data_IF_022148995426
#
_entry.id   IF_022148995426
#
_cell.length_a   1.000
_cell.length_b   1.000
_cell.length_c   1.000
_cell.angle_alpha   90.00
_cell.angle_beta   90.00
_cell.angle_gamma   90.00
#
_symmetry.space_group_name_H-M   'P 1'
#
loop_
_entity.id
_entity.type
_entity.pdbx_description
1 polymer ?
#
# COMPACT_ATOMS: atom_id res chain seq x y z
N UNK A 1 15.06 -2.99 -11.64
CA UNK A 1 14.55 -3.93 -11.91
C UNK A 1 14.01 -5.02 -11.97
N UNK A 2 12.93 -5.38 -13.24
CA UNK A 2 11.66 -5.86 -12.76
C UNK A 2 12.08 -7.25 -12.68
N UNK A 3 12.45 -8.03 -11.50
CA UNK A 3 12.38 -9.60 -11.27
C UNK A 3 10.94 -10.26 -11.76
N UNK A 4 11.83 -10.97 -12.72
CA UNK A 4 11.12 -12.18 -13.65
C UNK A 4 9.94 -13.07 -12.88
N UNK A 5 8.72 -13.14 -13.60
CA UNK A 5 8.13 -13.98 -12.79
C UNK A 5 7.11 -13.61 -11.37
N UNK A 6 7.48 -11.93 -10.70
CA UNK A 6 7.30 -11.64 -9.84
C UNK A 6 5.63 -11.30 -10.22
N UNK A 7 5.45 -10.68 -11.59
CA UNK A 7 3.81 -9.76 -12.16
C UNK A 7 2.92 -11.14 -12.11
N UNK A 8 1.86 -10.52 -11.84
CA UNK A 8 0.43 -11.16 -12.61
C UNK A 8 0.16 -10.29 -13.64
N UNK A 9 -0.68 -11.64 -14.70
CA UNK A 9 -1.48 -10.80 -15.72
C UNK A 9 -2.66 -10.78 -15.57
N UNK A 10 -2.79 -9.86 -15.22
CA UNK A 10 -4.31 -9.50 -14.44
C UNK A 10 -5.50 -9.22 -15.85
N UNK A 11 -4.56 -8.50 -16.73
CA UNK A 11 -5.41 -8.53 -18.30
C UNK A 11 -6.00 -9.84 -18.56
N UNK A 12 -4.85 -10.87 -19.06
CA UNK A 12 -4.98 -11.94 -19.48
C UNK A 12 -5.79 -12.47 -18.70
N UNK A 13 -5.67 -12.79 -17.24
CA UNK A 13 -6.50 -13.14 -16.02
C UNK A 13 -8.16 -13.28 -16.64
N UNK A 14 -8.61 -11.98 -17.09
CA UNK A 14 -10.02 -11.91 -17.30
C UNK A 14 -10.16 -11.48 -18.88
N UNK A 15 -9.74 -12.00 -19.32
CA UNK A 15 -9.79 -12.31 -20.88
C UNK A 15 -9.86 -13.32 -21.18
N UNK A 16 -10.24 -14.16 -20.69
CA UNK A 16 -10.83 -15.37 -20.51
C UNK A 16 -12.46 -15.54 -20.68
N UNK A 17 -13.00 -14.91 -20.39
CA UNK A 17 -13.94 -14.84 -20.11
C UNK A 17 -15.43 -14.25 -21.49
N UNK A 18 -16.21 -14.86 -21.61
CA UNK A 18 -17.39 -14.79 -22.68
C UNK A 18 -18.29 -14.05 -22.42
N UNK A 19 -18.96 -13.83 -20.94
CA UNK A 19 -19.48 -13.26 -20.37
C UNK A 19 -19.23 -12.26 -19.03
N UNK A 20 -19.85 -11.16 -18.74
CA UNK A 20 -19.35 -10.54 -17.39
C UNK A 20 -20.75 -10.22 -16.79
N UNK A 21 -20.72 -11.21 -15.85
CA UNK A 21 -21.73 -11.07 -14.63
C UNK A 21 -20.56 -11.09 -12.90
N UNK A 22 -21.29 -9.30 -12.89
CA UNK A 22 -20.28 -9.33 -11.70
C UNK A 22 -19.91 -10.29 -10.30
N UNK A 23 -20.86 -10.81 -9.73
CA UNK A 23 -20.99 -11.55 -8.82
C UNK A 23 -20.01 -13.15 -9.50
N UNK A 24 -20.40 -13.27 -10.61
CA UNK A 24 -19.66 -14.80 -11.13
C UNK A 24 -18.02 -13.87 -11.26
N UNK A 25 -17.93 -13.19 -11.63
CA UNK A 25 -15.97 -12.28 -12.05
C UNK A 25 -16.00 -12.18 -10.62
N UNK A 26 -16.06 -11.71 -9.49
CA UNK A 26 -16.21 -11.68 -8.19
C UNK A 26 -15.81 -13.09 -7.32
N UNK A 27 -16.46 -13.75 -7.93
CA UNK A 27 -16.36 -15.28 -6.93
C UNK A 27 -14.96 -15.93 -8.05
N UNK A 28 -14.92 -15.87 -9.35
CA UNK A 28 -13.40 -16.24 -10.21
C UNK A 28 -12.64 -15.94 -9.66
N UNK A 29 -12.08 -14.18 -9.16
CA UNK A 29 -11.35 -13.63 -8.58
C UNK A 29 -11.13 -13.95 -7.80
N UNK A 30 -11.84 -14.50 -6.61
CA UNK A 30 -11.28 -14.86 -5.27
C UNK A 30 -10.91 -16.34 -5.41
N UNK A 31 -11.31 -17.23 -6.33
CA UNK A 31 -10.26 -18.48 -6.88
C UNK A 31 -8.81 -18.63 -7.42
N UNK A 32 -8.96 -17.50 -8.23
CA UNK A 32 -7.84 -17.51 -9.34
C UNK A 32 -6.76 -16.29 -8.74
N UNK A 33 -7.28 -15.23 -7.94
CA UNK A 33 -5.68 -14.54 -7.46
C UNK A 33 -5.22 -14.76 -6.73
N UNK A 34 -5.48 -15.46 -5.46
CA UNK A 34 -4.56 -16.21 -4.21
C UNK A 34 -3.76 -17.24 -4.74
N UNK A 35 -3.92 -17.85 -5.63
CA UNK A 35 -2.66 -18.69 -5.76
C UNK A 35 -1.61 -18.15 -6.69
N UNK A 36 -2.00 -17.36 -7.38
CA UNK A 36 -1.52 -16.49 -8.78
C UNK A 36 -0.45 -15.78 -7.43
N UNK A 37 -0.92 -14.59 -6.71
CA UNK A 37 -0.51 -13.90 -5.62
C UNK A 37 0.99 -14.75 -4.46
N UNK A 38 0.28 -15.49 -4.45
CA UNK A 38 1.60 -16.68 -3.24
C UNK A 38 2.87 -16.75 -4.00
N UNK A 39 2.62 -17.19 -5.39
CA UNK A 39 2.96 -17.60 -6.51
C UNK A 39 4.40 -16.64 -6.70
N UNK A 40 3.27 -15.52 -6.83
CA UNK A 40 4.56 -14.46 -7.48
C UNK A 40 5.76 -13.96 -5.90
N UNK A 41 4.38 -14.05 -4.95
CA UNK A 41 5.40 -14.09 -3.53
C UNK A 41 6.55 -14.97 -3.64
N UNK A 42 6.30 -15.74 -3.83
CA UNK A 42 7.45 -17.18 -3.51
C UNK A 42 8.37 -17.40 -4.09
N UNK A 43 8.20 -16.41 -5.71
CA UNK A 43 9.36 -15.94 -6.31
C UNK A 43 10.09 -14.63 -6.35
N UNK A 44 10.24 -13.85 -5.47
CA UNK A 44 10.02 -12.43 -4.98
C UNK A 44 11.18 -13.03 -3.83
N UNK A 45 10.90 -13.61 -3.18
CA UNK A 45 11.50 -14.35 -1.83
C UNK A 45 12.85 -15.19 -2.34
N UNK A 46 13.70 -15.60 -2.23
CA UNK A 46 14.87 -16.47 -2.10
C UNK A 46 14.87 -17.65 -1.11
N UNK A 47 13.87 -17.02 0.10
CA UNK A 47 13.40 -18.11 1.37
C UNK A 47 12.54 -18.56 1.32
N UNK A 48 12.55 -19.92 2.30
CA UNK A 48 11.22 -20.74 2.43
C UNK A 48 10.27 -19.95 2.99
N UNK A 49 8.89 -19.61 2.71
CA UNK A 49 8.03 -19.01 3.28
C UNK A 49 7.01 -19.88 4.11
N UNK A 50 6.47 -18.87 5.18
CA UNK A 50 5.39 -19.78 6.09
C UNK A 50 4.04 -18.40 5.74
N UNK A 51 3.59 -19.12 4.41
CA UNK A 51 2.17 -18.01 4.32
C UNK A 51 1.11 -18.45 5.54
N UNK A 52 0.36 -17.79 5.93
CA UNK A 52 -0.76 -17.32 6.98
C UNK A 52 -1.99 -17.07 6.56
N UNK A 53 -3.12 -17.50 5.94
CA UNK A 53 -4.14 -16.75 5.98
C UNK A 53 -4.99 -16.56 6.54
N UNK A 54 -5.57 -15.53 7.03
CA UNK A 54 -6.88 -14.70 8.07
C UNK A 54 -7.87 -13.92 7.53
N UNK A 55 -9.00 -13.74 7.78
CA UNK A 55 -9.72 -12.96 7.53
C UNK A 55 -9.77 -12.48 8.56
N UNK A 56 -10.30 -10.86 8.08
CA UNK A 56 -10.85 -9.52 9.08
C UNK A 56 -11.32 -8.40 8.82
N UNK A 57 -12.55 -8.05 9.29
CA UNK A 57 -13.52 -7.41 8.32
C UNK A 57 -13.83 -7.65 7.52
N UNK A 58 -14.45 -8.78 6.90
CA UNK A 58 -14.42 -9.18 5.85
C UNK A 58 -13.64 -9.30 4.50
N UNK A 59 -11.92 -8.55 4.97
CA UNK A 59 -11.38 -9.15 4.06
C UNK A 59 -10.40 -9.92 4.16
N UNK A 60 -9.38 -10.89 3.18
CA UNK A 60 -8.57 -12.09 3.23
C UNK A 60 -7.20 -11.44 3.29
N UNK A 61 -6.38 -11.77 4.03
CA UNK A 61 -5.25 -11.31 4.22
C UNK A 61 -4.22 -12.74 3.93
N UNK A 62 -2.57 -12.61 3.60
CA UNK A 62 -1.57 -13.42 3.38
C UNK A 62 -0.39 -12.83 4.02
N UNK A 63 -0.21 -13.31 4.67
CA UNK A 63 0.99 -12.71 5.57
C UNK A 63 2.00 -13.63 5.82
N UNK A 64 3.34 -13.64 5.57
CA UNK A 64 4.56 -14.27 5.61
C UNK A 64 5.26 -13.89 7.09
N UNK A 65 5.05 -15.18 7.68
CA UNK A 65 5.63 -15.53 9.52
C UNK A 65 7.02 -16.02 9.07
N UNK A 66 7.91 -15.49 8.45
CA UNK A 66 9.51 -15.99 8.53
C UNK A 66 10.12 -16.03 9.71
N UNK A 67 9.63 -15.33 10.85
CA UNK A 67 10.24 -15.33 12.35
C UNK A 67 9.98 -17.03 12.70
N UNK A 68 8.57 -17.33 12.31
CA UNK A 68 8.29 -18.98 12.65
C UNK A 68 9.31 -19.85 12.29
N UNK A 69 9.75 -19.78 10.92
CA UNK A 69 10.79 -20.59 10.30
C UNK A 69 12.19 -20.50 10.82
N UNK A 70 12.55 -19.24 11.48
CA UNK A 70 13.78 -19.20 12.07
C UNK A 70 13.40 -20.01 13.55
N UNK A 71 12.46 -19.77 14.19
CA UNK A 71 12.25 -20.47 15.22
C UNK A 71 12.39 -22.30 15.73
N UNK A 72 12.43 -22.39 14.17
CA UNK A 72 12.28 -23.95 14.33
C UNK A 72 13.63 -24.50 13.37
N UNK A 73 14.58 -23.50 13.06
CA UNK A 73 16.22 -23.46 12.94
C UNK A 73 15.82 -24.58 10.96
N UNK A 74 14.65 -23.66 10.47
CA UNK A 74 14.75 -23.86 9.11
C UNK A 74 15.33 -22.73 8.38
N UNK A 75 15.26 -21.64 8.66
CA UNK A 75 16.11 -20.32 7.84
C UNK A 75 17.17 -19.83 8.76
N UNK A 76 18.29 -19.50 8.82
CA UNK A 76 19.27 -18.87 9.11
C UNK A 76 18.83 -17.17 9.60
N UNK A 77 19.46 -16.42 10.65
CA UNK A 77 19.25 -15.35 10.97
C UNK A 77 19.78 -14.41 10.11
N UNK A 78 20.70 -14.54 8.86
CA UNK A 78 21.24 -13.67 7.78
C UNK A 78 20.23 -13.79 6.62
N UNK A 79 19.51 -14.77 6.49
CA UNK A 79 18.36 -15.43 5.88
C UNK A 79 17.07 -14.82 6.09
N UNK A 80 17.05 -14.34 6.86
CA UNK A 80 15.82 -13.77 7.73
C UNK A 80 14.65 -12.69 6.90
N UNK A 81 14.18 -12.55 6.25
CA UNK A 81 13.02 -11.79 5.77
C UNK A 81 12.64 -11.12 7.29
N UNK A 82 11.45 -10.18 7.41
CA UNK A 82 10.87 -9.84 8.45
C UNK A 82 9.52 -10.08 8.04
N UNK A 83 8.80 -10.21 9.43
CA UNK A 83 7.43 -10.92 8.60
C UNK A 83 6.80 -9.78 7.73
N UNK A 84 5.61 -10.53 7.44
CA UNK A 84 5.07 -9.01 6.62
C UNK A 84 3.90 -9.06 5.75
N UNK A 85 2.55 -8.23 5.52
CA UNK A 85 1.82 -8.43 4.21
C UNK A 85 2.26 -8.77 3.02
N UNK A 86 1.14 -10.00 2.16
CA UNK A 86 1.29 -9.97 0.91
C UNK A 86 1.01 -9.60 0.05
N UNK A 87 -0.61 -9.59 0.91
CA UNK A 87 -1.06 -9.20 0.13
C UNK A 87 -2.79 -9.09 0.56
N UNK A 88 -3.64 -7.96 0.79
CA UNK A 88 -5.44 -7.75 0.90
C UNK A 88 -6.40 -7.82 0.47
N UNK A 89 -6.96 -8.55 0.36
CA UNK A 89 -8.50 -8.57 -0.77
C UNK A 89 -10.02 -8.61 0.24
N UNK A 90 -10.78 -8.64 -0.66
CA UNK A 90 -12.04 -8.68 -0.17
C UNK A 90 -13.15 -7.32 -1.23
N UNK A 91 -14.08 -7.51 -0.57
CA UNK A 91 -15.09 -6.64 -0.97
C UNK A 91 -15.24 -5.03 0.05
N UNK A 92 -15.60 -3.93 -0.53
CA UNK A 92 -15.93 -2.71 0.15
C UNK A 92 -17.54 -2.57 0.54
N UNK A 93 -16.74 -2.41 1.91
CA UNK A 93 -18.01 -1.77 3.15
C UNK A 93 -18.71 -0.50 2.63
N UNK A 94 -19.58 -0.11 2.88
CA UNK A 94 -20.07 1.03 2.96
C UNK A 94 -19.46 1.62 4.48
N UNK A 95 -19.44 2.58 4.56
CA UNK A 95 -18.35 3.24 5.96
C UNK A 95 -19.72 3.09 6.96
N UNK A 96 -19.42 1.91 7.63
CA UNK A 96 -19.80 2.30 8.79
C UNK A 96 -19.02 3.10 9.78
N UNK A 97 -19.60 4.02 10.16
CA UNK A 97 -19.32 5.46 10.25
C UNK A 97 -18.12 5.38 11.33
N UNK A 98 -17.06 6.37 11.28
CA UNK A 98 -15.74 6.84 12.06
C UNK A 98 -16.48 6.62 13.70
N UNK A 99 -16.95 5.61 13.94
CA UNK A 99 -17.29 5.27 15.70
C UNK A 99 -16.52 4.78 16.44
N UNK A 100 -14.98 5.90 16.95
CA UNK A 100 -14.52 5.96 18.16
C UNK A 100 -13.44 5.66 18.16
N UNK A 101 -12.28 6.96 18.21
CA UNK A 101 -10.97 6.86 18.69
C UNK A 101 -10.24 5.34 18.61
N UNK A 102 -10.45 4.35 17.97
CA UNK A 102 -9.37 3.33 17.94
C UNK A 102 -8.00 3.68 17.22
N UNK A 103 -7.45 3.30 18.27
CA UNK A 103 -5.90 3.17 18.66
C UNK A 103 -5.52 2.94 17.03
N UNK A 104 -4.37 3.43 16.28
CA UNK A 104 -4.02 2.94 14.60
C UNK A 104 -2.89 2.23 14.67
N UNK A 105 -2.89 1.21 15.47
CA UNK A 105 -1.59 0.49 15.82
C UNK A 105 -1.77 -0.70 15.98
N UNK A 106 -2.67 -1.91 16.07
CA UNK A 106 -3.12 -2.64 16.53
C UNK A 106 -2.70 -3.69 16.00
N UNK A 107 -2.19 -4.14 14.75
CA UNK A 107 -1.42 -5.18 13.96
C UNK A 107 0.56 -4.62 14.51
N UNK A 108 0.82 -3.29 14.10
CA UNK A 108 1.98 -3.40 14.19
C UNK A 108 2.58 -3.12 15.37
N UNK A 109 1.82 -3.40 16.63
CA UNK A 109 2.50 -3.55 18.01
C UNK A 109 3.06 -2.78 18.11
N UNK A 110 4.70 -3.13 18.41
CA UNK A 110 5.92 -2.27 18.82
C UNK A 110 6.75 -1.71 17.65
N UNK A 111 6.27 -2.57 16.11
CA UNK A 111 6.69 -2.14 14.87
C UNK A 111 5.89 -0.78 14.60
N UNK A 112 5.16 -0.26 15.22
CA UNK A 112 4.54 0.83 15.18
C UNK A 112 5.62 2.24 15.87
N UNK A 113 6.49 1.98 16.51
CA UNK A 113 7.04 2.95 17.71
C UNK A 113 8.11 2.96 16.52
N UNK A 114 8.55 2.22 15.95
CA UNK A 114 9.75 2.26 15.18
C UNK A 114 9.41 3.42 14.19
N UNK A 115 8.47 4.30 13.70
CA UNK A 115 7.94 5.21 13.55
C UNK A 115 8.16 6.30 13.97
N UNK A 116 8.37 6.72 15.20
CA UNK A 116 8.90 8.39 15.58
C UNK A 116 7.68 8.91 16.35
N UNK A 117 7.28 10.09 15.87
CA UNK A 117 6.50 10.98 16.17
C UNK A 117 5.92 11.69 14.86
N UNK A 118 4.52 12.01 14.95
CA UNK A 118 3.58 11.88 13.80
C UNK A 118 3.68 13.27 12.61
N UNK A 119 4.18 14.22 13.16
CA UNK A 119 3.82 15.47 12.14
C UNK A 119 5.09 15.62 11.12
N UNK A 120 6.85 14.93 11.27
CA UNK A 120 7.68 15.11 9.90
C UNK A 120 7.73 13.51 9.55
N UNK A 121 6.42 12.39 9.45
CA UNK A 121 7.08 10.82 8.91
C UNK A 121 6.79 11.21 7.74
N UNK A 122 7.78 10.40 6.50
CA UNK A 122 7.68 10.20 5.37
C UNK A 122 7.18 8.91 4.96
N UNK A 123 6.72 8.07 5.64
CA UNK A 123 5.76 6.81 6.04
C UNK A 123 4.66 6.71 7.01
N UNK A 124 3.64 6.58 6.69
CA UNK A 124 2.16 6.08 7.54
C UNK A 124 1.87 5.07 7.49
N UNK A 125 1.42 4.45 8.26
CA UNK A 125 0.58 2.74 8.05
C UNK A 125 -0.38 3.07 6.59
N UNK A 126 -0.12 1.74 6.05
CA UNK A 126 -1.13 1.77 4.74
C UNK A 126 -2.52 1.13 5.43
N UNK A 127 -3.23 1.86 4.32
CA UNK A 127 -4.84 0.71 5.07
C UNK A 127 -5.25 0.12 3.70
N UNK A 128 -5.75 -1.61 3.86
CA UNK A 128 -6.43 -1.55 3.13
C UNK A 128 -8.18 -1.02 2.78
N UNK A 129 -8.39 -0.84 1.36
CA UNK A 129 -9.54 0.07 1.28
C UNK A 129 -10.89 -0.60 1.42
N UNK A 130 -11.61 -0.27 1.74
CA UNK A 130 -13.18 -0.33 2.23
C UNK A 130 -13.87 -0.93 3.39
N UNK A 131 -12.84 -0.23 3.93
CA UNK A 131 -13.68 -0.35 5.77
C UNK A 131 -12.66 0.50 6.49
N UNK A 132 -13.13 1.03 7.60
CA UNK A 132 -13.11 1.49 8.75
C UNK A 132 -11.81 0.66 9.29
N UNK A 133 -10.07 0.22 8.69
CA UNK A 133 -9.02 -0.42 9.01
C UNK A 133 -8.72 0.34 9.49
N UNK A 134 -8.48 0.73 11.63
CA UNK A 134 -7.77 1.28 12.17
C UNK A 134 -6.22 0.11 12.12
N UNK A 135 -5.79 -0.91 11.03
CA UNK A 135 -4.91 -1.75 11.18
C UNK A 135 -4.20 -1.48 9.90
N UNK A 136 -3.18 -0.89 10.58
CA UNK A 136 -1.67 -0.30 10.37
C UNK A 136 -0.91 -1.60 9.31
N UNK A 137 -0.77 -2.05 8.16
CA UNK A 137 -0.15 -3.47 7.80
C UNK A 137 0.72 -3.36 7.02
N UNK A 138 1.49 -2.21 6.84
CA UNK A 138 2.91 -2.27 6.39
C UNK A 138 3.14 -0.23 6.78
N UNK A 139 4.24 -0.13 6.34
CA UNK A 139 4.93 1.19 6.16
C UNK A 139 4.58 2.04 4.78
N UNK A 140 3.78 2.83 4.65
CA UNK A 140 3.19 3.56 3.10
C UNK A 140 3.54 5.07 3.22
N UNK A 141 4.07 5.05 1.92
CA UNK A 141 4.73 6.67 1.94
C UNK A 141 3.38 7.66 1.81
N UNK A 142 3.77 8.81 2.88
CA UNK A 142 2.84 9.61 3.03
C UNK A 142 2.42 10.48 1.45
N UNK A 143 3.14 10.65 1.12
CA UNK A 143 3.16 11.46 -0.09
C UNK A 143 1.81 10.65 -1.69
N UNK A 144 1.88 9.59 -1.36
CA UNK A 144 0.80 9.46 -1.63
C UNK A 144 -0.80 9.37 -1.58
N UNK A 145 -0.36 9.80 -0.19
CA UNK A 145 -2.41 10.51 0.40
C UNK A 145 -2.62 11.93 -0.43
N UNK A 146 -0.82 12.60 -0.54
CA UNK A 146 -0.79 13.96 -0.73
C UNK A 146 -1.65 14.09 -2.38
N UNK A 147 -2.20 15.21 -2.68
CA UNK A 147 -2.92 15.15 -4.10
C UNK A 147 -1.71 15.82 -5.05
N UNK A 148 -0.40 16.19 -4.78
CA UNK A 148 0.46 16.26 -5.12
C UNK A 148 1.47 15.94 -6.70
N UNK A 149 0.96 14.21 -6.58
CA UNK A 149 1.49 13.55 -7.79
C UNK A 149 0.30 13.06 -8.64
N UNK A 150 0.22 12.62 -10.06
CA UNK A 150 -0.21 11.56 -10.75
C UNK A 150 -0.67 10.40 -10.56
N UNK A 151 0.75 9.74 -9.70
CA UNK A 151 0.03 8.57 -8.81
C UNK A 151 -0.47 8.91 -7.59
N UNK A 152 -0.86 9.84 -6.29
CA UNK A 152 -1.10 9.99 -5.29
C UNK A 152 -3.02 10.13 -5.74
N UNK A 153 -3.33 10.68 -7.20
CA UNK A 153 -4.54 11.40 -7.22
C UNK A 153 -5.34 10.49 -7.96
N UNK A 154 -4.10 9.57 -8.94
CA UNK A 154 -4.99 8.12 -9.13
C UNK A 154 -4.99 7.21 -7.86
N UNK A 155 -4.37 6.85 -7.17
CA UNK A 155 -4.64 5.90 -5.71
C UNK A 155 -5.76 6.43 -4.97
N UNK A 156 -6.19 8.00 -4.77
CA UNK A 156 -7.09 8.55 -4.13
C UNK A 156 -8.36 8.42 -4.85
N UNK A 157 -8.41 8.42 -6.52
CA UNK A 157 -9.30 8.30 -7.28
C UNK A 157 -9.85 6.58 -7.01
N UNK A 158 -9.30 5.66 -7.28
CA UNK A 158 -9.24 4.27 -6.65
C UNK A 158 -9.91 3.95 -5.39
N UNK A 159 -9.13 4.73 -4.15
CA UNK A 159 -9.71 4.85 -2.83
C UNK A 159 -11.50 5.15 -2.95
N UNK A 160 -11.56 6.65 -3.57
CA UNK A 160 -13.30 6.99 -3.60
C UNK A 160 -13.92 6.04 -4.63
N UNK A 161 -13.89 5.68 -5.36
CA UNK A 161 -14.50 4.61 -5.84
C UNK A 161 -15.00 3.31 -5.02
N UNK A 162 -14.21 2.71 -4.51
CA UNK A 162 -14.17 1.96 -3.63
C UNK A 162 -15.05 2.47 -1.95
N UNK A 163 -14.88 3.26 -1.77
CA UNK A 163 -16.08 4.19 -0.55
C UNK A 163 -17.28 4.26 -0.98
N UNK A 164 -17.35 5.29 -2.37
CA UNK A 164 -18.66 5.37 -2.76
C UNK A 164 -19.33 4.48 -3.71
N UNK A 165 -18.84 3.08 -3.67
CA UNK A 165 -19.01 1.91 -4.21
C UNK A 165 -19.14 0.67 -3.06
N UNK A 166 -20.10 0.67 -2.45
CA UNK A 166 -19.82 -0.93 -1.55
C UNK A 166 -19.85 -1.80 -2.21
N UNK A 167 -19.00 -3.02 -2.03
CA UNK A 167 -19.45 -4.71 -2.46
C UNK A 167 -18.24 -4.53 -3.62
N UNK A 168 -17.88 -3.28 -4.06
CA UNK A 168 -16.80 -3.42 -4.99
C UNK A 168 -15.34 -4.55 -4.09
N UNK A 169 -14.92 -5.34 -5.40
CA UNK A 169 -13.64 -6.12 -5.08
C UNK A 169 -12.86 -5.29 -5.38
N UNK A 170 -11.74 -5.25 -4.65
CA UNK A 170 -10.41 -4.78 -4.63
C UNK A 170 -9.51 -5.43 -3.88
N UNK A 171 -8.25 -5.19 -4.54
CA UNK A 171 -7.15 -5.76 -3.58
C UNK A 171 -5.80 -4.87 -3.53
N UNK A 172 -4.92 -5.00 -2.34
CA UNK A 172 -3.54 -4.50 -2.20
C UNK A 172 -2.26 -5.77 -1.94
N UNK A 173 -1.39 -5.67 -3.21
CA UNK A 173 -0.74 -6.62 -2.84
C UNK A 173 0.97 -5.83 -2.92
N UNK A 174 1.66 -6.13 -1.79
CA UNK A 174 2.91 -5.83 -1.83
C UNK A 174 3.77 -6.85 -2.63
N UNK A 175 5.06 -5.50 -3.37
CA UNK A 175 6.04 -5.72 -3.44
C UNK A 175 6.95 -5.64 -2.88
N UNK A 176 8.11 -6.65 -2.77
CA UNK A 176 9.48 -6.26 -1.70
C UNK A 176 10.65 -6.36 -2.82
N UNK A 177 11.41 -5.38 -2.43
CA UNK A 177 12.95 -5.86 -3.64
C UNK A 177 14.08 -6.09 -1.96
N UNK A 178 13.67 -5.75 -0.94
CA UNK A 178 14.56 -6.67 0.36
C UNK A 178 13.92 -7.12 1.32
N UNK A 179 14.46 -7.71 2.27
CA UNK A 179 14.18 -8.42 3.16
C UNK A 179 13.30 -7.70 4.20
N UNK A 180 13.14 -6.67 3.98
CA UNK A 180 12.39 -5.67 5.10
C UNK A 180 10.81 -5.67 4.89
N UNK A 181 9.97 -5.89 6.01
CA UNK A 181 8.87 -5.39 5.82
C UNK A 181 7.96 -4.22 4.90
N UNK A 182 9.06 -3.57 4.74
CA UNK A 182 8.63 -2.30 4.37
C UNK A 182 8.81 -2.79 2.67
N UNK A 183 7.05 -2.45 1.86
CA UNK A 183 7.47 -2.56 0.32
C UNK A 183 7.79 -1.20 0.06
N UNK A 184 8.68 -1.78 -1.54
CA UNK A 184 9.44 -0.83 -2.59
C UNK A 184 8.38 -0.69 -3.49
N UNK A 185 7.03 -1.49 -3.82
CA UNK A 185 5.99 -0.97 -4.70
C UNK A 185 4.42 -1.78 -3.93
N UNK A 186 3.72 -1.38 -3.98
CA UNK A 186 2.36 -1.84 -4.13
C UNK A 186 1.23 -1.75 -5.53
N UNK A 187 1.26 -3.13 -5.64
CA UNK A 187 0.06 -3.04 -6.70
C UNK A 187 -1.27 -2.60 -5.73
N UNK A 188 -2.58 -1.57 -6.65
CA UNK A 188 -3.63 -1.71 -6.06
C UNK A 188 -5.20 -1.90 -7.13
N UNK A 189 -6.05 -2.89 -6.87
CA UNK A 189 -6.48 -2.80 -7.73
C UNK A 189 -8.26 -2.88 -7.61
N UNK A 190 -9.38 -2.89 -8.56
CA UNK A 190 -10.22 -2.99 -8.41
C UNK A 190 -11.28 -3.33 -9.65
N UNK A 191 -12.50 -4.48 -8.97
CA UNK A 191 -13.27 -4.50 -10.48
C UNK A 191 -14.38 -3.41 -10.22
N UNK A 192 -14.65 -3.04 -11.62
CA UNK A 192 -15.31 -1.81 -11.87
C UNK A 192 -16.87 -2.39 -12.06
N UNK A 193 -17.85 -2.00 -11.59
CA UNK A 193 -19.61 -2.03 -12.22
C UNK A 193 -19.43 -2.52 -13.66
N UNK A 194 -18.42 -1.85 -14.69
CA UNK A 194 -19.04 -2.44 -16.39
C UNK A 194 -17.96 -3.11 -16.49
N UNK A 195 -16.97 -4.45 -15.56
CA UNK A 195 -16.35 -5.46 -15.38
C UNK A 195 -15.09 -4.87 -15.75
N UNK A 196 -14.76 -3.72 -16.18
CA UNK A 196 -13.18 -3.73 -16.22
C UNK A 196 -12.59 -3.68 -14.69
N UNK A 197 -11.20 -4.13 -14.74
CA UNK A 197 -10.55 -4.14 -13.66
C UNK A 197 -9.37 -2.95 -13.64
N UNK A 198 -9.21 -2.01 -12.88
CA UNK A 198 -8.51 -1.14 -13.22
C UNK A 198 -7.24 -1.60 -11.73
N UNK A 199 -6.07 -1.96 -12.56
CA UNK A 199 -4.93 -2.00 -11.75
C UNK A 199 -4.13 -1.20 -11.59
N UNK A 200 -3.11 -0.57 -10.53
CA UNK A 200 -2.19 0.54 -10.84
C UNK A 200 -1.67 -0.09 -10.29
N UNK A 201 0.08 0.28 -10.10
CA UNK A 201 1.54 -0.17 -9.32
C UNK A 201 1.44 1.81 -9.29
N UNK A 202 2.08 1.49 -7.28
CA UNK A 202 2.74 3.01 -6.61
C UNK A 202 3.85 2.53 -6.30
N UNK A 203 4.93 3.40 -6.22
CA UNK A 203 6.27 3.24 -5.34
C UNK A 203 5.71 3.67 -4.21
N UNK A 204 5.99 3.38 -3.39
CA UNK A 204 6.28 3.26 -1.95
C UNK A 204 7.68 4.31 -1.74
N UNK A 205 7.55 5.32 -2.28
CA UNK A 205 8.61 6.55 -1.97
C UNK A 205 8.40 7.70 -2.61
N UNK A 206 9.55 8.52 -2.39
CA UNK A 206 9.27 9.93 -2.73
C UNK A 206 8.55 10.16 -4.33
N UNK A 207 7.40 10.49 -4.18
CA UNK A 207 6.64 10.77 -5.46
C UNK A 207 7.12 12.06 -6.56
N UNK A 208 7.73 11.97 -7.02
CA UNK A 208 8.31 13.37 -8.27
C UNK A 208 6.94 14.01 -8.28
N UNK A 209 6.79 15.00 -7.74
CA UNK A 209 6.30 16.38 -7.89
C UNK A 209 6.60 17.15 -9.35
N UNK A 210 5.13 16.74 -10.60
CA UNK A 210 5.73 17.74 -11.75
C UNK A 210 5.16 19.34 -11.15
N UNK A 211 5.79 19.66 -10.31
CA UNK A 211 5.89 21.59 -10.62
C UNK A 211 6.94 21.87 -11.39
N UNK A 212 6.32 22.75 -12.23
CA UNK A 212 6.82 23.24 -13.10
C UNK A 212 8.06 24.27 -12.73
N UNK A 213 9.64 23.72 -12.52
CA UNK A 213 10.65 24.39 -12.31
C UNK A 213 10.29 25.99 -13.06
N UNK A 214 9.45 27.06 -11.53
CA UNK A 214 10.09 28.72 -12.37
C UNK A 214 9.28 29.97 -11.25
N UNK A 215 10.12 30.09 -10.53
CA UNK A 215 9.69 31.09 -9.85
C UNK A 215 9.22 31.50 -8.15
N UNK A 216 10.17 30.57 -7.34
CA UNK A 216 9.63 31.25 -6.65
C UNK A 216 10.99 32.75 -6.82
N UNK A 217 10.29 33.84 -6.67
CA UNK A 217 10.89 34.98 -6.32
C UNK A 217 11.36 35.27 -4.61
N UNK A 218 12.39 35.20 -4.80
CA UNK A 218 12.97 35.49 -3.34
C UNK A 218 12.43 37.12 -3.34
N UNK A 219 11.76 37.74 -2.34
CA UNK A 219 11.69 38.50 -2.05
C UNK A 219 12.66 38.72 -0.92
N UNK A 220 14.00 39.42 -0.83
CA UNK A 220 14.76 39.77 -0.02
C UNK A 220 13.97 40.94 0.57
N UNK A 221 13.48 40.87 1.49
CA UNK A 221 13.62 42.23 2.85
C UNK A 221 14.48 42.53 3.31
N UNK A 222 14.73 43.88 2.91
CA UNK A 222 15.82 44.65 3.63
C UNK A 222 14.85 45.30 4.56
N UNK A 223 15.10 45.39 6.03
CA UNK A 223 15.39 45.86 7.39
C UNK A 223 16.35 46.41 7.13
N UNK A 224 16.10 47.60 7.82
CA UNK A 224 16.65 48.81 8.23
C UNK A 224 17.80 48.51 9.61
N UNK A 225 18.85 49.36 9.43
CA UNK A 225 19.58 50.17 10.66
C UNK A 225 20.36 50.94 10.48
N UNK A 226 20.14 51.95 10.34
CA UNK A 226 20.61 53.24 11.53
C UNK A 226 21.91 53.17 12.24
N UNK A 227 23.24 53.85 11.95
CA UNK A 227 23.60 54.58 12.41
C UNK A 227 24.24 56.25 11.82
N UNK A 228 24.72 57.22 12.79
CA UNK A 228 25.03 58.18 12.57
C UNK A 228 26.47 58.24 12.35
N UNK A 229 27.22 59.01 11.94
CA UNK A 229 28.50 59.64 13.24
C UNK A 229 28.34 61.02 13.30
N UNK A 230 28.88 61.56 14.23
CA UNK A 230 29.12 63.09 14.87
C UNK A 230 30.49 63.29 13.86
N UNK A 231 30.16 64.85 14.44
CA UNK A 231 31.53 65.97 13.29
C UNK A 231 32.60 65.65 14.01
N UNK A 232 33.57 65.90 13.17
CA UNK A 232 34.71 67.28 13.34
C UNK A 232 34.53 68.35 11.71
#
# INVERSE_FOLDING_TARGET
>A
MRMRGTTVDYEALLASRPSFIYDEVVRYLYGELPPLWQKAYRKMTQSPTSIHHFTHYGFDFFFDRASELHSRGVVPGERLVEDRIIVAYGQSTSDVRRTGNGSKHHLLGAAAERFGDNAQRPYMPGCVLGGTFDVSLYPQYRDLENEHSADSRTYRAMKKYCSDRPDTFCFTRLIYTSRSWRPTVFEHGLLRADGSFWVQAFKNAPQESRVPTLLRNVRVGRKASTELPFAD
#
